data_IF_054725299308
#
_entry.id   IF_054725299308
#
_cell.length_a   1.000
_cell.length_b   1.000
_cell.length_c   1.000
_cell.angle_alpha   90.00
_cell.angle_beta   90.00
_cell.angle_gamma   90.00
#
_symmetry.space_group_name_H-M   'P 1'
#
loop_
_entity.id
_entity.type
_entity.pdbx_description
1 polymer ?
#
# COMPACT_ATOMS: atom_id res chain seq x y z
N UNK A 1 29.55 61.33 -17.27
CA UNK A 1 29.51 61.70 -16.37
C UNK A 1 29.15 59.99 -15.42
N UNK A 2 30.56 59.39 -14.56
CA UNK A 2 30.13 58.22 -13.86
C UNK A 2 29.27 57.00 -13.77
N UNK A 3 30.13 56.12 -14.29
CA UNK A 3 30.19 54.63 -14.14
C UNK A 3 29.90 54.46 -12.77
N UNK A 4 29.09 52.93 -12.66
CA UNK A 4 29.89 52.17 -11.31
C UNK A 4 29.09 50.93 -11.74
N UNK A 5 29.79 49.99 -12.10
CA UNK A 5 29.84 48.34 -12.25
C UNK A 5 29.85 48.04 -10.95
N UNK A 6 29.05 46.79 -10.14
CA UNK A 6 29.03 46.05 -9.03
C UNK A 6 28.78 44.89 -9.52
N UNK A 7 29.54 43.84 -9.79
CA UNK A 7 30.10 42.79 -9.57
C UNK A 7 30.09 43.14 -7.89
N UNK A 8 29.63 41.78 -7.05
CA UNK A 8 30.78 40.47 -6.09
C UNK A 8 29.99 39.99 -5.50
N UNK A 9 30.25 38.45 -5.97
CA UNK A 9 30.07 37.11 -5.09
C UNK A 9 29.21 36.44 -4.37
N UNK A 10 28.83 35.08 -4.54
CA UNK A 10 28.80 34.69 -3.65
C UNK A 10 29.29 34.41 -2.35
N UNK A 11 28.74 34.40 -1.36
CA UNK A 11 29.13 34.01 0.27
C UNK A 11 28.31 32.85 0.51
N UNK A 12 28.57 31.64 0.14
CA UNK A 12 28.39 30.19 1.37
C UNK A 12 29.08 30.94 2.70
N UNK A 13 28.05 30.84 3.66
CA UNK A 13 28.30 29.68 4.71
C UNK A 13 27.10 29.98 5.99
N UNK A 14 26.16 29.00 6.68
CA UNK A 14 25.65 29.13 7.59
C UNK A 14 25.97 29.50 8.87
N UNK A 15 25.63 30.31 9.49
CA UNK A 15 25.33 29.99 10.97
C UNK A 15 24.35 31.11 11.44
N UNK A 16 23.04 30.06 11.84
CA UNK A 16 22.06 30.63 12.47
C UNK A 16 22.92 30.72 13.67
N UNK A 17 23.05 31.85 14.25
CA UNK A 17 23.53 32.29 15.53
C UNK A 17 21.98 32.73 16.53
N UNK A 18 21.69 30.96 17.44
CA UNK A 18 20.66 30.94 18.11
C UNK A 18 21.53 31.33 19.88
N UNK A 19 20.51 32.65 20.10
CA UNK A 19 20.70 33.07 21.57
C UNK A 19 20.08 31.84 22.78
N UNK A 20 20.81 30.64 22.66
CA UNK A 20 20.32 30.00 23.58
C UNK A 20 21.67 30.06 24.64
N UNK A 21 21.83 31.18 25.67
CA UNK A 21 23.05 30.92 26.72
C UNK A 21 22.95 31.88 27.22
N UNK A 22 21.51 32.08 28.56
CA UNK A 22 21.54 33.08 29.05
C UNK A 22 20.38 32.24 30.42
N UNK A 23 20.84 30.95 30.70
CA UNK A 23 20.48 30.61 32.02
C UNK A 23 21.40 29.12 32.09
N UNK A 24 22.23 29.44 32.89
CA UNK A 24 23.33 28.20 33.23
C UNK A 24 23.02 27.24 34.23
N UNK A 25 21.73 27.32 34.21
CA UNK A 25 21.01 25.78 34.97
C UNK A 25 20.45 24.65 34.25
N UNK A 26 20.41 24.71 32.73
CA UNK A 26 20.43 23.49 32.21
C UNK A 26 21.29 23.32 31.02
N UNK A 27 21.88 22.29 31.29
CA UNK A 27 23.18 21.92 30.67
C UNK A 27 22.75 20.55 30.79
N UNK A 28 22.02 19.96 31.17
CA UNK A 28 21.72 18.59 30.98
C UNK A 28 21.02 17.58 29.96
N UNK A 29 20.41 18.98 29.50
CA UNK A 29 19.14 17.76 28.05
C UNK A 29 20.11 18.31 26.72
N UNK A 30 21.06 17.99 26.27
CA UNK A 30 21.28 17.61 24.85
C UNK A 30 21.04 16.35 24.62
N UNK A 31 20.17 16.06 23.93
CA UNK A 31 19.96 14.37 22.86
C UNK A 31 19.65 13.53 23.66
N UNK A 32 18.95 12.28 22.94
CA UNK A 32 19.14 10.94 22.99
C UNK A 32 19.26 9.65 24.06
N UNK A 33 18.35 9.51 24.90
CA UNK A 33 18.06 7.89 25.39
C UNK A 33 17.03 8.14 26.13
N UNK A 34 15.50 7.31 25.38
CA UNK A 34 14.70 7.41 26.52
C UNK A 34 14.68 6.86 27.53
N UNK A 35 15.15 7.58 28.95
CA UNK A 35 14.92 6.90 30.11
C UNK A 35 13.88 8.03 30.79
N UNK A 36 12.88 7.41 30.85
CA UNK A 36 11.94 7.83 31.59
C UNK A 36 11.87 7.53 32.86
N UNK A 37 12.67 8.40 33.62
CA UNK A 37 13.13 7.98 35.16
C UNK A 37 12.48 7.66 36.11
N UNK A 38 11.78 6.69 36.40
CA UNK A 38 11.13 6.25 37.42
C UNK A 38 10.77 5.02 37.53
N UNK A 39 11.21 3.66 36.08
CA UNK A 39 11.30 2.55 36.56
C UNK A 39 12.52 1.51 35.95
N UNK A 40 12.74 1.17 36.83
CA UNK A 40 14.03 0.12 36.14
C UNK A 40 14.08 -0.63 35.21
N UNK A 41 15.20 0.26 34.10
CA UNK A 41 14.87 -0.82 32.93
C UNK A 41 14.42 -2.01 32.84
N UNK A 42 13.67 -3.22 32.12
CA UNK A 42 13.11 -4.06 32.45
C UNK A 42 14.37 -5.23 31.93
N UNK A 43 14.58 -6.38 32.99
CA UNK A 43 15.93 -7.32 32.37
C UNK A 43 15.69 -7.90 31.36
N UNK A 44 16.52 -8.07 30.31
CA UNK A 44 16.48 -8.05 29.25
C UNK A 44 16.84 -10.02 29.54
N UNK A 45 15.41 -10.56 29.52
CA UNK A 45 15.47 -12.08 29.80
C UNK A 45 15.98 -12.82 28.90
N UNK A 46 17.86 -12.45 28.63
CA UNK A 46 18.84 -13.73 28.31
C UNK A 46 19.66 -14.07 29.09
N UNK A 47 19.08 -14.32 30.10
CA UNK A 47 20.46 -15.15 30.90
C UNK A 47 19.77 -16.77 30.68
N UNK A 48 20.47 -16.98 29.74
CA UNK A 48 20.92 -18.40 29.53
C UNK A 48 22.51 -18.48 29.72
N UNK A 49 22.41 -18.61 31.18
CA UNK A 49 24.03 -19.26 31.63
C UNK A 49 24.81 -19.85 30.29
N UNK A 50 25.63 -19.83 30.33
CA UNK A 50 26.80 -20.33 29.60
C UNK A 50 27.85 -19.57 30.57
N UNK A 51 28.86 -20.52 30.69
CA UNK A 51 29.87 -20.19 31.47
C UNK A 51 31.30 -20.08 30.49
N UNK A 52 30.99 -18.64 30.43
CA UNK A 52 32.13 -17.32 29.35
C UNK A 52 33.49 -17.91 30.34
N UNK A 53 35.05 -18.63 29.54
CA UNK A 53 36.15 -19.08 29.86
C UNK A 53 36.63 -17.83 29.56
N UNK A 54 37.31 -17.17 30.83
CA UNK A 54 37.89 -15.06 30.92
C UNK A 54 39.13 -15.80 29.06
N UNK A 55 39.37 -14.56 28.76
CA UNK A 55 39.93 -14.53 27.59
C UNK A 55 39.78 -12.43 26.89
N UNK A 56 40.83 -12.06 27.70
CA UNK A 56 40.94 -10.60 27.05
C UNK A 56 40.07 -9.53 26.50
N UNK A 57 40.57 -8.25 26.86
CA UNK A 57 40.10 -7.14 26.15
C UNK A 57 40.18 -6.92 25.16
N UNK A 58 39.00 -6.92 24.24
CA UNK A 58 39.54 -5.78 22.70
C UNK A 58 38.38 -5.00 22.57
N UNK A 59 38.47 -3.34 22.84
CA UNK A 59 37.81 -2.03 22.42
C UNK A 59 37.30 -1.86 20.75
N UNK A 60 36.85 -2.40 20.25
CA UNK A 60 36.30 -2.41 19.18
C UNK A 60 34.95 -1.86 19.08
N UNK A 61 34.56 -0.20 18.85
CA UNK A 61 33.53 0.16 18.59
C UNK A 61 33.01 0.13 17.07
N UNK A 62 33.16 -1.29 16.90
CA UNK A 62 32.40 -2.04 15.53
C UNK A 62 31.00 -2.15 15.66
N UNK A 63 30.61 -1.23 14.61
CA UNK A 63 28.89 -1.26 14.17
C UNK A 63 29.09 -2.81 14.23
N UNK A 64 27.93 -3.23 15.02
CA UNK A 64 27.45 -4.75 14.68
C UNK A 64 27.47 -5.02 13.27
N UNK A 65 27.77 -5.93 12.75
CA UNK A 65 27.92 -5.94 11.24
C UNK A 65 26.21 -6.65 11.07
N UNK A 66 25.14 -5.96 10.12
CA UNK A 66 24.15 -6.29 10.54
C UNK A 66 24.18 -8.02 9.84
N UNK A 67 23.73 -8.90 10.81
CA UNK A 67 23.63 -9.89 10.19
C UNK A 67 22.70 -10.36 9.36
N UNK A 68 22.73 -11.31 7.91
CA UNK A 68 21.39 -11.37 7.13
C UNK A 68 20.23 -12.37 8.00
N UNK A 69 19.89 -12.52 8.34
CA UNK A 69 18.88 -12.86 8.81
C UNK A 69 18.39 -14.63 8.52
N UNK A 70 18.76 -15.25 8.96
CA UNK A 70 19.26 -16.50 8.43
C UNK A 70 17.89 -17.11 7.59
N UNK A 71 18.19 -17.14 6.51
CA UNK A 71 17.11 -17.75 4.99
C UNK A 71 16.52 -18.96 4.88
N UNK A 72 16.54 -19.61 5.96
CA UNK A 72 16.19 -20.57 6.55
C UNK A 72 14.88 -20.55 7.26
N UNK A 73 13.69 -20.80 6.73
CA UNK A 73 12.83 -20.96 7.96
C UNK A 73 13.14 -21.97 9.29
N UNK A 74 12.59 -21.14 10.54
CA UNK A 74 12.80 -21.89 11.72
C UNK A 74 11.45 -23.15 11.28
N UNK A 75 12.17 -24.67 11.69
CA UNK A 75 11.26 -25.57 11.63
C UNK A 75 10.36 -26.04 12.68
N UNK A 76 10.35 -24.41 13.81
CA UNK A 76 8.83 -24.65 14.54
C UNK A 76 7.53 -24.90 13.62
N UNK A 77 6.54 -25.38 14.28
CA UNK A 77 5.47 -25.33 13.82
C UNK A 77 4.72 -24.02 13.85
N UNK A 78 3.84 -23.82 12.67
CA UNK A 78 3.18 -22.53 12.71
C UNK A 78 2.51 -22.38 14.21
N UNK A 79 2.90 -20.92 14.47
CA UNK A 79 1.69 -21.25 16.34
C UNK A 79 0.16 -21.62 15.72
N UNK A 80 -0.33 -21.85 16.64
CA UNK A 80 -1.56 -22.23 16.70
C UNK A 80 -2.51 -21.42 16.68
N UNK A 81 -2.50 -19.88 17.03
CA UNK A 81 -3.31 -18.46 16.45
C UNK A 81 -3.24 -18.07 15.64
N UNK A 82 -2.22 -18.32 14.39
CA UNK A 82 -2.34 -18.09 12.87
C UNK A 82 -2.67 -19.25 12.39
N UNK A 83 -2.58 -20.33 12.62
CA UNK A 83 -3.61 -21.94 12.09
C UNK A 83 -4.71 -21.25 12.20
N UNK A 84 -5.57 -20.93 13.45
CA UNK A 84 -7.03 -20.69 13.53
C UNK A 84 -7.33 -19.61 12.72
N UNK A 85 -6.69 -18.42 12.20
CA UNK A 85 -6.40 -17.01 11.72
C UNK A 85 -6.58 -17.67 10.37
N UNK A 86 -5.82 -18.36 9.32
CA UNK A 86 -6.36 -18.76 8.57
C UNK A 86 -7.13 -20.01 8.54
N UNK A 87 -7.69 -20.62 9.10
CA UNK A 87 -9.04 -21.42 8.88
C UNK A 87 -10.13 -20.57 8.91
N UNK A 88 -10.33 -19.48 9.89
CA UNK A 88 -11.03 -18.69 9.71
C UNK A 88 -11.61 -17.88 8.04
N UNK A 89 -10.16 -17.67 7.74
CA UNK A 89 -9.96 -16.99 6.39
C UNK A 89 -10.72 -17.53 5.43
N UNK A 90 -10.13 -18.81 5.09
CA UNK A 90 -10.39 -19.73 4.08
C UNK A 90 -12.23 -20.20 4.43
N UNK A 91 -12.62 -20.18 5.60
CA UNK A 91 -14.01 -20.54 6.15
C UNK A 91 -15.05 -18.88 5.24
N UNK A 92 -14.33 -17.58 5.64
CA UNK A 92 -15.10 -16.52 5.45
C UNK A 92 -15.05 -16.18 4.15
N UNK A 93 -14.13 -16.76 3.21
CA UNK A 93 -13.68 -16.36 1.73
C UNK A 93 -12.89 -17.38 1.01
N UNK A 94 -14.35 -18.24 0.86
CA UNK A 94 -13.59 -19.81 0.02
C UNK A 94 -13.09 -19.51 -1.23
N UNK A 95 -13.78 -18.55 -2.43
CA UNK A 95 -13.19 -18.33 -3.32
C UNK A 95 -11.86 -17.07 -3.70
N UNK A 96 -11.10 -16.90 -1.98
CA UNK A 96 -10.38 -16.36 -1.54
C UNK A 96 -10.58 -14.90 -1.37
N UNK A 97 -9.89 -13.91 -0.82
CA UNK A 97 -9.95 -12.12 -0.52
C UNK A 97 -9.99 -11.90 -1.96
N UNK A 98 -11.14 -11.34 -2.15
CA UNK A 98 -11.63 -10.06 -3.25
C UNK A 98 -12.19 -8.97 -2.62
N UNK A 99 -10.95 -7.71 -3.01
CA UNK A 99 -11.62 -6.81 -2.10
C UNK A 99 -12.46 -6.16 -2.90
N UNK A 100 -13.61 -5.51 -2.42
CA UNK A 100 -14.90 -4.81 -2.89
C UNK A 100 -14.47 -3.50 -3.78
N UNK A 101 -13.66 -2.87 -3.43
CA UNK A 101 -13.43 -1.95 -4.21
C UNK A 101 -11.82 -2.30 -5.03
N UNK A 102 -11.85 -2.48 -6.04
CA UNK A 102 -10.72 -2.77 -7.08
C UNK A 102 -10.30 -1.76 -7.61
N UNK A 103 -9.35 -0.79 -7.62
CA UNK A 103 -8.80 -0.01 -8.54
C UNK A 103 -7.87 -0.54 -10.04
N UNK A 104 -8.54 -0.26 -11.18
CA UNK A 104 -8.47 -0.61 -12.76
C UNK A 104 -6.70 -0.37 -13.01
N UNK A 105 -6.25 -1.05 -13.63
CA UNK A 105 -4.79 -0.95 -14.00
C UNK A 105 -4.68 0.26 -14.68
N UNK A 106 -5.62 0.69 -15.55
CA UNK A 106 -5.51 2.07 -16.49
C UNK A 106 -5.66 3.50 -15.38
N UNK A 107 -6.57 2.62 -14.26
CA UNK A 107 -5.89 4.16 -13.37
C UNK A 107 -5.18 3.91 -12.48
N UNK A 108 -4.66 3.07 -12.27
CA UNK A 108 -3.44 2.56 -11.62
C UNK A 108 -2.13 3.61 -12.26
N UNK A 109 -2.16 3.29 -13.93
CA UNK A 109 -1.17 4.14 -14.48
C UNK A 109 -1.53 5.72 -14.69
N UNK A 110 -2.57 6.41 -14.76
CA UNK A 110 -3.07 7.50 -14.32
C UNK A 110 -2.87 8.02 -13.12
N UNK A 111 -2.95 7.44 -12.46
CA UNK A 111 -2.36 7.75 -11.04
C UNK A 111 -0.92 8.00 -11.20
N UNK A 112 0.16 7.07 -11.17
CA UNK A 112 1.10 7.58 -11.63
C UNK A 112 1.91 8.55 -12.61
N UNK A 113 1.03 8.45 -13.87
CA UNK A 113 1.33 9.69 -14.90
C UNK A 113 0.98 11.14 -14.21
N UNK A 114 -0.10 11.45 -13.39
CA UNK A 114 -0.27 12.45 -13.02
C UNK A 114 0.63 12.69 -12.18
N UNK A 115 1.25 11.80 -10.44
CA UNK A 115 2.11 11.76 -9.68
C UNK A 115 3.23 12.58 -10.39
N UNK A 116 3.61 12.10 -11.80
CA UNK A 116 5.26 12.16 -12.19
C UNK A 116 5.17 13.85 -12.84
N UNK A 117 3.71 14.10 -13.17
CA UNK A 117 3.90 15.39 -13.85
C UNK A 117 3.68 16.45 -12.97
N UNK A 118 3.24 16.55 -12.06
CA UNK A 118 3.43 17.34 -10.61
C UNK A 118 3.22 16.81 -9.13
N UNK A 119 4.23 16.79 -9.00
CA UNK A 119 3.96 15.63 -7.43
C UNK A 119 4.13 17.14 -6.11
N UNK A 120 4.03 18.51 -6.43
CA UNK A 120 4.02 18.88 -5.47
C UNK A 120 2.25 19.59 -5.25
N UNK A 121 1.46 19.38 -6.34
CA UNK A 121 0.16 19.36 -6.62
C UNK A 121 -0.82 17.94 -6.50
N UNK A 122 -0.30 17.28 -6.71
CA UNK A 122 -0.68 15.99 -6.74
C UNK A 122 -0.08 14.91 -5.46
N UNK A 123 -0.61 15.73 -4.45
CA UNK A 123 0.17 14.82 -3.21
C UNK A 123 -0.89 13.58 -3.02
N UNK A 124 -0.03 12.64 -2.44
CA UNK A 124 -0.44 11.21 -1.68
C UNK A 124 -2.36 11.32 -1.16
N UNK A 125 -2.70 12.52 -0.52
CA UNK A 125 -4.01 12.54 0.24
C UNK A 125 -5.05 12.95 -0.94
N UNK A 126 -4.43 14.25 -2.13
CA UNK A 126 -5.16 14.78 -3.40
C UNK A 126 -5.54 13.49 -4.00
N UNK A 127 -4.78 12.32 -4.09
CA UNK A 127 -5.00 11.21 -5.04
C UNK A 127 -5.69 10.29 -4.51
N UNK A 128 -5.56 10.18 -3.26
CA UNK A 128 -6.38 9.34 -2.66
C UNK A 128 -8.01 9.92 -2.57
N UNK A 129 -8.39 10.70 -2.34
CA UNK A 129 -9.60 11.91 -2.26
C UNK A 129 -10.15 11.32 -3.95
N UNK A 130 -9.08 11.76 -4.96
CA UNK A 130 -9.85 11.52 -6.55
C UNK A 130 -10.14 10.62 -6.64
N UNK A 131 -9.12 9.38 -6.57
CA UNK A 131 -9.41 7.93 -6.71
C UNK A 131 -10.24 7.02 -6.02
N UNK A 132 -10.36 7.55 -4.73
CA UNK A 132 -11.58 7.17 -3.61
C UNK A 132 -10.66 6.21 -3.11
N UNK A 133 -9.34 5.97 -2.50
CA UNK A 133 -8.40 4.94 -2.40
C UNK A 133 -8.10 5.20 -0.84
N UNK A 134 -7.64 4.38 -0.01
CA UNK A 134 -6.62 4.76 0.72
C UNK A 134 -5.19 5.36 0.32
N UNK A 135 -4.94 6.49 1.81
CA UNK A 135 -3.92 7.40 1.50
C UNK A 135 -2.71 6.17 1.07
N UNK A 136 -2.47 4.85 1.75
CA UNK A 136 -1.57 3.72 1.67
C UNK A 136 -1.64 3.10 0.59
N UNK A 137 -2.41 2.46 0.11
CA UNK A 137 -2.69 2.28 -1.60
C UNK A 137 -2.12 3.30 -2.34
N UNK A 138 -2.15 4.91 -2.50
CA UNK A 138 -1.47 5.63 -3.63
C UNK A 138 -0.05 4.90 -2.94
N UNK A 139 0.33 5.06 -1.78
CA UNK A 139 1.73 4.96 -1.27
C UNK A 139 2.61 3.85 -2.16
N UNK A 140 1.56 2.71 -1.76
CA UNK A 140 1.97 1.27 -2.43
C UNK A 140 2.51 1.17 -3.94
N UNK A 141 1.18 1.84 -4.29
CA UNK A 141 0.66 2.12 -6.35
C UNK A 141 2.53 3.01 -6.66
N UNK A 142 2.72 4.12 -6.02
CA UNK A 142 3.84 4.99 -5.82
C UNK A 142 5.28 4.34 -6.04
N UNK A 143 5.08 3.62 -4.55
CA UNK A 143 6.18 2.93 -4.49
C UNK A 143 6.88 1.67 -5.58
N UNK A 144 5.84 0.98 -5.80
CA UNK A 144 5.66 -0.03 -7.05
C UNK A 144 6.25 0.08 -8.30
N UNK A 145 7.27 -0.33 -8.37
CA UNK A 145 8.17 -0.82 -9.68
C UNK A 145 8.31 -1.59 -10.98
N UNK A 146 7.21 -1.99 -10.56
CA UNK A 146 6.40 -3.31 -11.39
C UNK A 146 5.93 -2.45 -12.74
N UNK A 147 6.41 -2.73 -13.80
CA UNK A 147 6.08 -2.68 -14.95
C UNK A 147 5.67 -3.72 -16.22
N UNK A 148 4.24 -4.21 -16.71
CA UNK A 148 4.28 -5.22 -17.50
C UNK A 148 4.91 -5.33 -19.28
N UNK A 149 5.44 -5.71 -19.70
CA UNK A 149 5.72 -5.72 -20.74
C UNK A 149 4.46 -5.40 -22.01
N UNK A 150 4.59 -5.06 -23.08
CA UNK A 150 3.58 -4.31 -24.12
C UNK A 150 2.96 -5.49 -24.79
N UNK A 151 2.85 -6.45 -24.55
CA UNK A 151 2.52 -7.79 -25.34
C UNK A 151 1.39 -8.32 -23.94
N UNK A 152 1.79 -8.18 -22.06
CA UNK A 152 1.38 -8.26 -21.08
C UNK A 152 0.37 -7.60 -20.78
N UNK A 153 0.80 -6.30 -21.25
CA UNK A 153 -0.44 -5.04 -20.77
C UNK A 153 -1.22 -5.36 -22.04
N UNK A 154 -1.23 -5.56 -23.11
CA UNK A 154 -2.63 -6.20 -24.21
C UNK A 154 -3.27 -7.60 -23.69
N UNK A 155 -2.49 -8.39 -23.06
CA UNK A 155 -3.34 -9.24 -22.29
C UNK A 155 -4.49 -9.28 -21.22
N UNK A 156 -3.58 -8.57 -20.56
CA UNK A 156 -4.12 -7.88 -19.45
C UNK A 156 -5.29 -7.02 -19.60
N UNK A 157 -5.25 -6.11 -20.03
CA UNK A 157 -6.78 -5.09 -20.99
C UNK A 157 -7.68 -6.32 -21.59
N UNK A 158 -7.23 -7.47 -22.54
CA UNK A 158 -8.23 -8.38 -23.05
C UNK A 158 -8.87 -9.27 -21.88
N UNK A 159 -8.09 -9.50 -21.17
CA UNK A 159 -8.87 -10.24 -19.78
C UNK A 159 -9.86 -9.57 -18.83
N UNK A 160 -9.12 -8.36 -18.91
CA UNK A 160 -10.46 -7.05 -18.48
C UNK A 160 -11.34 -6.80 -18.77
N UNK A 161 -11.21 -6.73 -20.53
CA UNK A 161 -12.49 -6.56 -21.32
C UNK A 161 -13.35 -8.04 -21.16
N UNK A 162 -12.73 -8.75 -21.75
CA UNK A 162 -13.98 -10.10 -21.32
C UNK A 162 -14.53 -10.45 -19.99
N UNK A 163 -13.49 -10.29 -19.15
CA UNK A 163 -14.52 -9.99 -17.32
C UNK A 163 -15.59 -9.30 -16.99
N UNK A 164 -15.70 -8.05 -18.06
CA UNK A 164 -16.53 -6.95 -18.10
C UNK A 164 -17.25 -7.63 -18.55
N UNK A 165 -17.41 -7.93 -19.75
CA UNK A 165 -18.73 -8.10 -20.69
C UNK A 165 -19.50 -9.58 -20.23
N UNK A 166 -18.40 -10.76 -19.18
CA UNK A 166 -18.97 -11.93 -18.86
C UNK A 166 -19.99 -11.06 -17.85
N UNK A 167 -19.80 -10.13 -17.20
CA UNK A 167 -20.53 -9.31 -15.74
C UNK A 167 -21.23 -8.98 -16.59
N UNK A 168 -21.46 -7.96 -17.46
CA UNK A 168 -22.46 -7.84 -18.23
C UNK A 168 -23.62 -8.22 -18.90
N UNK A 169 -22.94 -9.78 -19.32
CA UNK A 169 -24.01 -10.75 -19.81
C UNK A 169 -24.96 -11.30 -18.55
N UNK A 170 -24.29 -11.59 -17.64
CA UNK A 170 -24.37 -12.07 -16.31
C UNK A 170 -25.63 -11.31 -15.97
N UNK A 171 -25.18 -10.10 -15.82
CA UNK A 171 -26.52 -8.89 -15.29
C UNK A 171 -27.60 -8.70 -16.19
N UNK A 172 -27.04 -8.73 -17.20
CA UNK A 172 -28.34 -8.74 -18.35
C UNK A 172 -29.31 -10.18 -18.20
N UNK A 173 -28.50 -11.25 -18.24
CA UNK A 173 -29.40 -12.56 -17.51
C UNK A 173 -29.95 -12.59 -16.36
N UNK A 174 -29.79 -12.26 -15.87
CA UNK A 174 -30.25 -11.90 -14.21
C UNK A 174 -31.62 -11.03 -14.12
N UNK A 175 -31.30 -9.69 -15.36
CA UNK A 175 -32.46 -8.83 -15.21
C UNK A 175 -33.82 -9.31 -16.23
N UNK A 176 -33.18 -10.32 -16.93
CA UNK A 176 -34.49 -10.99 -17.71
C UNK A 176 -35.15 -12.21 -17.12
N UNK A 177 -34.61 -12.54 -15.77
CA UNK A 177 -34.68 -13.72 -15.11
C UNK A 177 -35.47 -13.34 -14.02
N UNK A 178 -35.31 -12.11 -13.38
CA UNK A 178 -36.13 -11.56 -12.65
C UNK A 178 -37.50 -10.73 -13.53
N UNK A 179 -37.44 -10.34 -14.41
CA UNK A 179 -38.58 -9.61 -15.76
C UNK A 179 -39.37 -11.29 -15.63
N UNK A 180 -39.17 -12.05 -16.30
CA UNK A 180 -39.83 -12.99 -16.32
C UNK A 180 -40.74 -13.68 -14.69
N UNK A 181 -40.20 -14.05 -13.55
CA UNK A 181 -40.47 -14.11 -12.70
C UNK A 181 -41.62 -13.43 -12.44
N UNK A 182 -41.49 -11.99 -12.56
CA UNK A 182 -42.50 -10.95 -12.23
C UNK A 182 -43.55 -11.11 -12.99
N UNK A 183 -43.28 -11.52 -14.53
CA UNK A 183 -44.27 -11.42 -15.15
C UNK A 183 -45.52 -12.51 -14.77
N UNK A 184 -44.83 -14.16 -14.59
CA UNK A 184 -45.22 -15.38 -14.31
C UNK A 184 -46.03 -15.10 -12.99
N UNK A 185 -45.22 -14.49 -11.98
CA UNK A 185 -45.92 -13.65 -10.69
C UNK A 185 -47.19 -12.92 -11.22
N UNK A 186 -47.46 -12.08 -12.33
CA UNK A 186 -48.62 -11.23 -12.34
C UNK A 186 -49.63 -12.16 -13.61
N UNK A 187 -49.08 -13.07 -13.64
CA UNK A 187 -49.97 -13.93 -14.28
C UNK A 187 -49.95 -13.81 -15.93
N UNK A 188 -48.85 -12.63 -16.73
CA UNK A 188 -49.49 -12.34 -17.88
C UNK A 188 -49.04 -12.84 -18.38
N UNK A 189 -49.46 -14.17 -19.02
CA UNK A 189 -49.14 -14.98 -20.33
C UNK A 189 -48.73 -14.18 -21.46
N UNK A 190 -47.63 -14.35 -21.78
CA UNK A 190 -47.53 -13.78 -23.08
C UNK A 190 -48.18 -14.51 -24.12
N UNK A 191 -49.41 -13.37 -24.49
CA UNK A 191 -50.29 -14.23 -25.91
C UNK A 191 -49.28 -14.82 -27.50
N UNK A 192 -49.36 -15.36 -27.45
CA UNK A 192 -48.41 -15.60 -29.09
C UNK A 192 -49.42 -15.26 -29.66
N UNK A 193 -49.25 -14.02 -30.42
CA UNK A 193 -49.59 -13.48 -31.35
C UNK A 193 -49.63 -14.12 -32.66
N UNK A 194 -50.54 -15.27 -33.41
CA UNK A 194 -50.56 -16.28 -34.01
C UNK A 194 -50.67 -15.76 -35.53
N UNK A 195 -50.76 -14.22 -35.33
CA UNK A 195 -51.18 -13.59 -36.13
C UNK A 195 -49.98 -12.73 -37.02
N UNK A 196 -48.82 -12.65 -37.32
CA UNK A 196 -47.47 -12.23 -37.39
C UNK A 196 -47.19 -12.53 -38.46
N UNK A 197 -47.58 -13.25 -39.21
CA UNK A 197 -47.08 -14.36 -40.27
C UNK A 197 -46.71 -13.12 -41.56
N UNK A 198 -45.47 -11.91 -41.18
CA UNK A 198 -45.35 -11.33 -42.06
C UNK A 198 -43.57 -11.97 -43.02
N UNK A 199 -43.73 -13.07 -43.34
CA UNK A 199 -42.72 -13.68 -44.08
C UNK A 199 -41.74 -13.05 -45.40
N UNK A 200 -41.31 -12.42 -44.83
CA UNK A 200 -40.01 -11.50 -45.40
C UNK A 200 -39.82 -12.37 -46.80
N UNK A 201 -40.21 -12.58 -47.91
CA UNK A 201 -39.58 -12.84 -48.83
C UNK A 201 -39.19 -12.07 -49.80
#
# INVERSE_FOLDING_TARGET
>A
MLSALRSFRSQTICTRRTHINLYTTVAELTRSHWKTGAHPAPQSGFDHEYEQSEGEASTSTRPRSHTPFPHKPELKPTPPEYRAHRETMKRKFPQGWEPPRKISREAMDSLRELHALNPSMFTTPVLAERFRISKEAVRRILKSKWEPSREQRARLAAKERMAKAEWKLLKRQEERHKHEKIQEELGIVPEERKDDRLSLT
#
